data_IF_617228015305
#
_entry.id   IF_617228015305
#
_cell.length_a   1.000
_cell.length_b   1.000
_cell.length_c   1.000
_cell.angle_alpha   90.00
_cell.angle_beta   90.00
_cell.angle_gamma   90.00
#
_symmetry.space_group_name_H-M   'P 1'
#
loop_
_entity.id
_entity.type
_entity.pdbx_description
1 polymer ?
#
# COMPACT_ATOMS: atom_id res chain seq x y z
N UNK A 1 -7.53 -6.23 -3.39
CA UNK A 1 -6.38 -5.59 -3.28
C UNK A 1 -5.56 -6.34 -2.01
N UNK A 2 -6.06 -5.79 -0.67
CA UNK A 2 -5.18 -6.07 0.50
C UNK A 2 -5.76 -7.67 0.69
N UNK A 3 -6.72 -8.48 0.52
CA UNK A 3 -6.10 -9.83 0.08
C UNK A 3 -5.03 -10.57 -0.75
N UNK A 4 -5.00 -10.20 -1.54
CA UNK A 4 -3.34 -10.09 -2.93
C UNK A 4 -2.28 -9.81 -1.91
N UNK A 5 -2.23 -8.46 -1.26
CA UNK A 5 -0.86 -8.10 -0.97
C UNK A 5 -0.76 -9.23 0.49
N UNK A 6 -1.82 -9.32 0.55
CA UNK A 6 -1.40 -10.18 2.25
C UNK A 6 -1.34 -11.78 1.71
N UNK A 7 -1.08 -12.54 0.80
CA UNK A 7 -1.20 -13.71 0.50
C UNK A 7 0.04 -13.79 -0.32
N UNK A 8 0.65 -12.86 -1.22
CA UNK A 8 2.11 -12.81 -1.42
C UNK A 8 3.01 -12.05 0.23
N UNK A 9 2.23 -11.01 0.93
CA UNK A 9 3.04 -10.91 2.10
C UNK A 9 3.31 -12.26 2.53
N UNK A 10 2.55 -13.18 3.22
CA UNK A 10 2.66 -14.32 3.61
C UNK A 10 4.03 -15.35 3.00
N UNK A 11 3.81 -15.23 1.69
CA UNK A 11 4.80 -16.62 0.65
C UNK A 11 6.07 -15.54 1.51
N UNK A 12 6.05 -13.92 1.24
CA UNK A 12 7.42 -13.29 1.42
C UNK A 12 8.20 -13.53 3.48
N UNK A 13 7.04 -13.87 3.98
CA UNK A 13 7.62 -14.13 5.41
C UNK A 13 7.49 -12.26 6.01
N UNK A 14 6.40 -11.63 6.08
CA UNK A 14 6.42 -10.00 5.93
C UNK A 14 4.93 -9.58 6.05
N UNK A 15 4.74 -8.27 6.18
CA UNK A 15 3.64 -7.56 6.20
C UNK A 15 2.97 -6.61 5.20
N UNK A 16 1.85 -6.68 4.92
CA UNK A 16 1.16 -6.23 3.76
C UNK A 16 1.89 -4.71 3.28
N UNK A 17 2.25 -4.16 4.68
CA UNK A 17 2.99 -2.67 4.05
C UNK A 17 3.82 -2.95 3.92
N UNK A 18 5.00 -3.82 4.03
CA UNK A 18 6.58 -3.94 3.34
C UNK A 18 6.03 -4.24 1.93
N UNK A 19 5.58 -5.30 1.75
CA UNK A 19 4.73 -5.63 0.30
C UNK A 19 4.37 -4.51 -0.67
N UNK A 20 3.11 -3.84 -0.19
CA UNK A 20 3.04 -2.74 -1.11
C UNK A 20 4.02 -1.31 -1.16
N UNK A 21 4.47 -1.15 0.20
CA UNK A 21 6.11 0.02 -0.24
C UNK A 21 7.10 -0.99 -1.39
N UNK A 22 7.36 -2.01 -1.34
CA UNK A 22 8.09 -2.88 -2.39
C UNK A 22 7.66 -2.83 -3.89
N UNK A 23 6.42 -2.99 -3.56
CA UNK A 23 5.94 -2.76 -5.49
C UNK A 23 6.18 -1.47 -5.89
N UNK A 24 5.54 0.02 -4.44
CA UNK A 24 5.80 0.99 -5.47
C UNK A 24 7.37 1.55 -5.65
N UNK A 25 7.92 1.07 -4.93
CA UNK A 25 9.71 1.13 -5.00
C UNK A 25 10.08 0.58 -6.58
N UNK A 26 9.39 -0.70 -7.14
CA UNK A 26 9.82 -1.53 -8.43
C UNK A 26 8.73 -0.57 -9.57
N UNK A 27 8.50 0.58 -9.38
CA UNK A 27 7.38 1.42 -10.43
C UNK A 27 8.20 2.04 -11.32
N UNK A 28 8.48 2.42 -11.99
CA UNK A 28 9.68 3.33 -12.88
C UNK A 28 8.98 4.96 -12.54
N UNK A 29 10.35 4.95 -12.61
CA UNK A 29 10.53 6.09 -11.84
C UNK A 29 10.54 6.44 -10.61
N UNK A 30 10.35 5.71 -9.83
CA UNK A 30 10.20 5.47 -8.80
C UNK A 30 11.75 4.98 -8.01
N UNK A 31 12.32 6.14 -7.08
CA UNK A 31 13.88 6.03 -6.91
C UNK A 31 13.85 5.63 -5.09
N UNK A 32 12.96 6.13 -4.24
CA UNK A 32 12.91 5.74 -3.06
C UNK A 32 11.05 6.15 -2.79
N UNK A 33 10.95 5.20 -1.58
CA UNK A 33 9.78 4.93 -0.66
C UNK A 33 9.86 5.85 0.53
N UNK A 34 8.98 6.52 1.04
CA UNK A 34 8.75 7.19 2.60
C UNK A 34 8.06 6.46 3.57
N UNK A 35 8.69 6.13 4.64
CA UNK A 35 7.91 5.32 4.85
C UNK A 35 7.99 5.51 6.96
N UNK A 36 7.28 5.04 7.68
CA UNK A 36 7.25 5.36 8.59
C UNK A 36 7.93 4.60 9.53
N UNK A 37 8.62 5.18 10.88
CA UNK A 37 9.65 4.30 11.84
C UNK A 37 9.71 4.82 13.06
N UNK A 38 7.99 5.17 13.77
CA UNK A 38 8.02 5.80 14.93
C UNK A 38 8.58 4.79 16.16
N UNK A 39 8.82 3.53 16.02
CA UNK A 39 9.58 2.22 16.88
C UNK A 39 9.91 1.23 16.11
N UNK A 40 11.24 0.97 17.14
CA UNK A 40 12.65 0.27 15.97
C UNK A 40 11.72 -1.26 15.78
N UNK A 41 10.82 -1.49 16.00
CA UNK A 41 10.16 -2.80 15.32
C UNK A 41 9.07 -2.42 13.92
N UNK A 42 9.23 -1.47 13.56
CA UNK A 42 8.88 -0.77 12.36
C UNK A 42 9.81 -0.91 11.34
N UNK A 43 11.45 -0.64 11.80
CA UNK A 43 12.48 -0.51 10.93
C UNK A 43 12.92 -1.89 10.14
N UNK A 44 12.66 -3.40 11.09
CA UNK A 44 12.73 -4.44 10.74
C UNK A 44 11.79 -4.45 9.24
N UNK A 45 11.12 -4.33 9.54
CA UNK A 45 9.92 -4.52 8.36
C UNK A 45 9.53 -3.38 7.44
N UNK A 46 10.74 -2.02 7.19
CA UNK A 46 11.07 -1.23 6.13
C UNK A 46 12.47 -1.54 5.63
N UNK A 47 13.34 -2.37 6.84
CA UNK A 47 14.29 -2.61 6.01
C UNK A 47 14.40 -4.16 4.88
N UNK A 48 13.24 -4.07 5.23
CA UNK A 48 12.66 -5.71 4.18
C UNK A 48 12.48 -5.18 2.66
N UNK A 49 11.80 -3.88 2.68
CA UNK A 49 11.13 -3.67 1.25
C UNK A 49 12.27 -3.53 0.12
N UNK A 50 13.61 -3.32 0.66
CA UNK A 50 14.26 -3.27 -1.21
C UNK A 50 14.38 -4.46 -1.19
N UNK A 51 14.49 -5.29 -0.22
CA UNK A 51 15.06 -6.98 -0.70
C UNK A 51 14.15 -7.90 -0.86
N UNK A 52 12.77 -7.59 -1.17
CA UNK A 52 11.33 -7.95 -1.86
C UNK A 52 11.85 -8.42 -3.71
N UNK A 53 11.43 -9.32 -3.58
CA UNK A 53 11.56 -9.72 -5.06
C UNK A 53 10.20 -10.08 -6.06
N UNK A 54 9.68 -10.23 -6.55
CA UNK A 54 8.81 -9.96 -6.79
C UNK A 54 8.48 -11.17 -8.15
N UNK A 55 7.54 -12.41 -8.08
CA UNK A 55 7.82 -13.37 -9.27
C UNK A 55 6.45 -12.63 -10.28
N UNK A 56 6.82 -12.97 -11.34
CA UNK A 56 5.67 -12.43 -12.89
C UNK A 56 4.52 -12.81 -12.44
N UNK A 57 4.09 -13.75 -11.78
CA UNK A 57 2.70 -14.33 -11.08
C UNK A 57 2.39 -13.51 -9.87
N UNK A 58 3.16 -12.83 -9.28
CA UNK A 58 2.81 -12.05 -8.19
C UNK A 58 2.30 -10.61 -8.99
N UNK A 59 3.39 -9.85 -9.17
CA UNK A 59 3.10 -8.66 -10.30
C UNK A 59 1.61 -8.75 -11.08
N UNK A 60 1.23 -10.08 -12.19
CA UNK A 60 0.08 -10.36 -12.64
C UNK A 60 -1.09 -9.98 -11.53
N UNK A 61 -0.70 -10.87 -10.46
CA UNK A 61 -1.95 -10.83 -9.52
C UNK A 61 -2.31 -9.21 -9.07
N UNK A 62 -1.47 -8.79 -8.79
CA UNK A 62 -1.69 -7.33 -7.84
C UNK A 62 -2.55 -6.41 -9.94
N UNK A 63 -1.77 -6.55 -10.90
CA UNK A 63 -2.30 -5.85 -11.52
C UNK A 63 -3.62 -6.22 -12.37
N UNK A 64 -3.98 -7.53 -11.85
CA UNK A 64 -5.31 -7.77 -12.23
C UNK A 64 -6.45 -7.38 -11.31
N UNK A 65 -5.95 -7.12 -9.85
CA UNK A 65 -7.07 -6.48 -9.17
C UNK A 65 -6.57 -5.06 -9.16
N UNK A 66 -5.52 -4.27 -9.73
CA UNK A 66 -5.83 -2.88 -10.07
C UNK A 66 -6.49 -2.87 -11.20
N UNK A 67 -6.54 -3.79 -12.18
CA UNK A 67 -7.46 -3.26 -13.14
C UNK A 67 -8.94 -3.33 -13.42
N UNK A 68 -9.65 -3.58 -12.27
CA UNK A 68 -10.56 -3.35 -11.59
C UNK A 68 -10.92 -2.27 -10.72
N UNK A 69 -10.50 -1.63 -10.86
CA UNK A 69 -10.05 -0.28 -9.88
C UNK A 69 -10.24 0.75 -10.25
N UNK A 70 -11.77 1.66 -10.21
CA UNK A 70 -12.38 2.80 -10.95
C UNK A 70 -11.92 4.12 -9.92
N UNK A 71 -10.53 3.69 -9.21
CA UNK A 71 -10.29 5.18 -8.13
C UNK A 71 -11.45 5.91 -7.70
N UNK A 72 -10.63 6.92 -6.80
CA UNK A 72 -11.79 7.95 -6.23
C UNK A 72 -12.12 8.85 -7.81
N UNK A 73 -13.19 9.12 -7.11
CA UNK A 73 -13.53 10.15 -7.94
C UNK A 73 -13.79 11.71 -7.92
N UNK A 74 -13.65 13.15 -8.27
CA UNK A 74 -13.94 14.40 -7.94
C UNK A 74 -12.60 14.83 -7.78
N UNK A 75 -12.56 15.61 -6.74
CA UNK A 75 -11.48 16.76 -7.06
C UNK A 75 -11.36 16.33 -5.63
N UNK A 76 -9.29 16.69 -5.48
CA UNK A 76 -9.12 16.35 -4.32
C UNK A 76 -10.16 16.82 -2.98
N UNK A 77 -9.85 16.05 -1.75
CA UNK A 77 -10.55 16.24 -0.41
C UNK A 77 -11.89 15.92 -1.15
N UNK A 78 -12.84 15.27 -2.01
CA UNK A 78 -14.02 15.07 -2.39
C UNK A 78 -14.95 14.22 -1.98
N UNK A 79 -14.32 13.09 -1.70
CA UNK A 79 -14.89 11.91 -0.69
C UNK A 79 -15.22 12.07 0.41
N UNK A 80 -14.14 12.38 1.23
CA UNK A 80 -13.72 12.99 2.43
C UNK A 80 -14.92 14.13 2.57
N UNK A 81 -14.81 15.07 2.13
CA UNK A 81 -16.04 15.93 2.47
C UNK A 81 -17.46 15.84 1.81
N UNK A 82 -18.03 14.89 1.26
CA UNK A 82 -19.40 14.43 0.53
C UNK A 82 -19.60 12.81 1.15
N UNK A 83 -18.87 12.10 1.42
CA UNK A 83 -19.14 10.66 1.32
C UNK A 83 -19.19 10.44 2.84
N UNK A 84 -20.04 10.24 3.42
CA UNK A 84 -20.12 9.58 4.88
C UNK A 84 -19.28 8.22 5.18
N UNK A 85 -19.62 7.10 4.44
CA UNK A 85 -18.37 6.05 4.58
C UNK A 85 -16.55 6.76 4.58
N UNK A 86 -16.45 7.46 3.92
CA UNK A 86 -14.89 8.02 3.81
C UNK A 86 -14.87 9.42 5.07
N UNK A 87 -15.71 10.01 5.22
CA UNK A 87 -15.96 11.04 6.11
C UNK A 87 -15.14 10.17 7.45
N UNK A 88 -16.71 9.84 7.58
CA UNK A 88 -16.46 8.92 9.54
C UNK A 88 -15.51 7.78 9.89
N UNK A 89 -14.47 7.99 8.76
CA UNK A 89 -13.10 6.90 9.21
C UNK A 89 -11.97 8.21 9.21
N UNK A 90 -12.52 9.60 9.34
CA UNK A 90 -10.95 9.84 9.50
C UNK A 90 -11.26 10.84 10.55
N UNK A 91 -10.27 10.96 11.15
CA UNK A 91 -9.80 11.65 12.39
C UNK A 91 -9.79 13.07 12.07
N UNK A 92 -10.60 13.93 12.52
CA UNK A 92 -10.92 14.99 12.71
C UNK A 92 -10.48 15.75 13.15
N UNK A 93 -10.70 15.60 14.64
CA UNK A 93 -10.23 16.27 15.81
C UNK A 93 -9.10 15.72 16.43
N UNK A 94 -8.14 16.50 16.67
CA UNK A 94 -6.82 16.19 17.20
C UNK A 94 -6.67 17.09 18.53
N UNK A 95 -7.59 17.72 19.42
CA UNK A 95 -7.56 18.12 20.49
C UNK A 95 -7.21 17.47 21.75
#
# INVERSE_FOLDING_TARGET
>A
LLSTLNEIAISHKTDIGTIASAWVLNRPAVKAVIVGARNISHMDSNLKIPNIKFTEGELLEIAEVLKKSKGPKGPVYHLERYFDKHRNIMHTNNN
#
